data_IF_907103847641
#
_entry.id   IF_907103847641
#
_cell.length_a   1.000
_cell.length_b   1.000
_cell.length_c   1.000
_cell.angle_alpha   90.00
_cell.angle_beta   90.00
_cell.angle_gamma   90.00
#
_symmetry.space_group_name_H-M   'P 1'
#
loop_
_entity.id
_entity.type
_entity.pdbx_description
1 polymer ?
#
# COMPACT_ATOMS: atom_id res chain seq x y z
N UNK A 1 -26.73 17.97 -20.22
CA UNK A 1 -26.18 16.72 -19.96
C UNK A 1 -24.73 16.64 -20.36
N UNK A 2 -24.44 17.17 -19.18
CA UNK A 2 -22.64 17.79 -19.98
C UNK A 2 -21.82 16.52 -19.33
N UNK A 3 -21.39 15.58 -20.37
CA UNK A 3 -20.58 14.59 -19.74
C UNK A 3 -19.07 15.20 -19.96
N UNK A 4 -18.45 15.87 -18.99
CA UNK A 4 -17.04 15.77 -19.03
C UNK A 4 -16.21 14.65 -19.25
N UNK A 5 -15.99 14.22 -20.34
CA UNK A 5 -14.56 12.96 -20.75
C UNK A 5 -13.29 13.50 -19.99
N UNK A 6 -12.76 13.17 -19.39
CA UNK A 6 -11.76 13.06 -18.49
C UNK A 6 -10.49 12.09 -19.53
N UNK A 7 -10.16 12.51 -20.61
CA UNK A 7 -9.07 11.69 -21.19
C UNK A 7 -7.48 11.67 -20.77
N UNK A 8 -7.32 10.27 -20.16
CA UNK A 8 -5.51 10.44 -19.81
C UNK A 8 -5.11 9.85 -20.94
N UNK A 9 -4.48 10.64 -21.71
CA UNK A 9 -3.80 10.09 -22.88
C UNK A 9 -2.08 9.78 -22.50
N UNK A 10 -1.83 8.07 -22.51
CA UNK A 10 -0.35 7.66 -22.68
C UNK A 10 0.70 8.28 -23.66
N UNK A 11 1.74 8.85 -23.51
CA UNK A 11 2.55 9.27 -24.71
C UNK A 11 3.19 8.22 -24.30
N UNK A 12 3.36 8.00 -25.94
CA UNK A 12 4.53 7.26 -26.58
C UNK A 12 5.46 7.77 -27.63
N UNK A 13 6.15 9.03 -27.34
CA UNK A 13 7.16 9.11 -28.08
C UNK A 13 8.26 9.89 -27.15
N UNK A 14 9.66 9.21 -27.06
CA UNK A 14 10.78 9.31 -26.63
C UNK A 14 11.78 10.80 -27.18
N UNK A 15 11.06 10.87 -27.93
CA UNK A 15 12.15 12.35 -28.89
C UNK A 15 11.53 13.85 -28.97
N UNK A 16 10.33 13.64 -28.74
CA UNK A 16 9.77 15.15 -29.01
C UNK A 16 9.92 16.18 -27.37
N UNK A 17 9.99 15.47 -26.16
CA UNK A 17 9.91 16.34 -25.23
C UNK A 17 11.22 16.98 -24.81
N UNK A 18 12.19 17.11 -25.35
CA UNK A 18 13.53 17.21 -24.77
C UNK A 18 14.29 18.40 -25.12
N UNK A 19 12.99 19.24 -25.63
CA UNK A 19 13.41 20.83 -26.52
C UNK A 19 12.81 21.88 -25.42
N UNK A 20 12.25 21.47 -24.29
CA UNK A 20 10.85 22.31 -23.87
C UNK A 20 11.93 22.77 -22.54
N UNK A 21 12.03 22.59 -21.68
CA UNK A 21 12.61 23.00 -20.54
C UNK A 21 13.49 24.11 -19.60
N UNK A 22 14.28 24.54 -20.93
CA UNK A 22 15.44 25.64 -20.24
C UNK A 22 15.40 26.37 -20.83
N UNK A 23 14.85 27.39 -21.31
CA UNK A 23 14.64 28.91 -21.26
C UNK A 23 13.19 29.95 -21.12
N UNK A 24 13.24 30.73 -20.65
CA UNK A 24 12.02 31.49 -20.54
C UNK A 24 11.00 31.58 -19.18
N UNK A 25 11.29 31.49 -18.15
CA UNK A 25 10.51 31.65 -16.84
C UNK A 25 10.14 32.33 -16.79
N UNK A 26 10.02 33.71 -17.59
CA UNK A 26 10.16 34.98 -16.98
C UNK A 26 8.61 35.24 -17.52
N UNK A 27 7.76 34.71 -18.26
CA UNK A 27 6.24 35.21 -18.51
C UNK A 27 5.51 34.53 -19.17
N UNK A 28 5.19 33.08 -18.23
CA UNK A 28 4.21 32.39 -18.99
C UNK A 28 3.28 32.43 -18.28
N UNK A 29 2.11 33.62 -18.32
CA UNK A 29 0.59 33.26 -17.80
C UNK A 29 0.17 32.33 -17.96
N UNK A 30 -0.25 31.46 -16.88
CA UNK A 30 -0.70 30.19 -16.99
C UNK A 30 -1.29 29.23 -18.05
N UNK A 31 -0.27 28.42 -18.64
CA UNK A 31 -0.11 27.15 -19.46
C UNK A 31 -0.47 26.44 -19.07
N UNK A 32 -2.11 25.61 -19.28
CA UNK A 32 -2.81 24.39 -18.89
C UNK A 32 -2.12 23.09 -19.83
N UNK A 33 -1.22 22.47 -19.08
CA UNK A 33 -0.88 21.08 -20.06
C UNK A 33 -2.19 20.73 -20.95
N UNK A 34 -2.90 20.01 -19.56
CA UNK A 34 -3.79 19.45 -20.47
C UNK A 34 -4.79 20.04 -21.15
N UNK A 35 -5.24 20.82 -21.08
CA UNK A 35 -6.17 21.71 -21.84
C UNK A 35 -5.47 22.18 -23.28
N UNK A 36 -4.24 22.97 -23.18
CA UNK A 36 -3.58 23.51 -24.40
C UNK A 36 -3.30 22.48 -25.14
N UNK A 37 -2.77 21.22 -25.00
CA UNK A 37 -2.36 20.28 -25.60
C UNK A 37 -3.25 19.31 -26.55
N UNK A 38 -4.82 19.27 -25.44
CA UNK A 38 -5.84 18.24 -25.75
C UNK A 38 -6.81 19.61 -27.32
N UNK A 39 -6.67 20.83 -26.63
CA UNK A 39 -7.14 21.38 -27.77
C UNK A 39 -6.38 22.28 -28.72
N UNK A 40 -4.69 21.73 -28.77
CA UNK A 40 -3.96 22.26 -29.95
C UNK A 40 -4.52 20.73 -31.29
N UNK A 41 -5.30 19.52 -30.55
CA UNK A 41 -5.25 18.46 -31.67
C UNK A 41 -6.72 18.41 -32.22
N UNK A 42 -7.51 19.04 -31.93
CA UNK A 42 -8.54 19.79 -32.03
C UNK A 42 -8.93 21.15 -32.60
N UNK A 43 -8.32 21.67 -32.83
CA UNK A 43 -8.18 23.36 -33.35
C UNK A 43 -9.03 24.06 -34.27
N UNK A 44 -9.99 23.31 -34.76
CA UNK A 44 -11.37 23.67 -35.26
C UNK A 44 -12.15 23.66 -34.31
N UNK A 45 -12.24 23.26 -32.97
CA UNK A 45 -13.52 23.43 -31.62
C UNK A 45 -12.33 24.39 -30.67
N UNK A 46 -11.23 24.53 -30.89
CA UNK A 46 -10.34 24.92 -29.91
C UNK A 46 -10.00 26.38 -30.29
N UNK A 47 -10.36 27.01 -31.02
CA UNK A 47 -9.83 28.39 -31.66
C UNK A 47 -9.32 29.50 -30.44
N UNK A 48 -9.54 29.66 -29.09
CA UNK A 48 -9.08 30.15 -28.35
C UNK A 48 -7.56 29.64 -27.74
N UNK A 49 -7.41 28.95 -28.32
CA UNK A 49 -5.76 28.14 -27.85
C UNK A 49 -4.95 29.25 -28.46
N UNK A 50 -4.89 29.64 -29.80
CA UNK A 50 -4.22 30.39 -30.80
C UNK A 50 -3.88 31.79 -30.56
N UNK A 51 -4.97 31.65 -29.20
CA UNK A 51 -4.50 33.14 -28.35
C UNK A 51 -3.84 33.13 -26.99
N UNK A 52 -3.57 31.79 -26.07
CA UNK A 52 -2.82 31.79 -25.27
C UNK A 52 -1.11 31.71 -25.68
N UNK A 53 -0.15 31.51 -24.67
CA UNK A 53 1.03 31.39 -24.53
C UNK A 53 1.77 29.76 -25.49
N UNK A 54 1.85 29.66 -26.64
CA UNK A 54 2.59 29.19 -27.26
C UNK A 54 1.37 28.19 -28.04
N UNK A 55 0.14 28.75 -28.16
CA UNK A 55 -1.10 28.26 -28.90
C UNK A 55 -0.99 28.04 -30.18
N UNK A 56 -0.29 28.96 -30.95
CA UNK A 56 -0.35 29.01 -32.31
C UNK A 56 1.03 27.70 -32.36
N UNK A 57 1.94 27.52 -31.81
CA UNK A 57 2.73 26.77 -32.41
C UNK A 57 2.19 25.26 -31.82
N UNK A 58 1.69 25.02 -30.53
CA UNK A 58 1.14 23.51 -30.50
C UNK A 58 0.14 23.51 -31.59
N UNK A 59 -0.99 24.62 -32.09
CA UNK A 59 -2.30 24.15 -32.66
C UNK A 59 -0.56 23.38 -34.25
N UNK A 60 -0.04 24.22 -34.61
CA UNK A 60 0.94 24.42 -35.97
C UNK A 60 1.81 22.51 -35.84
N UNK A 61 2.37 22.10 -34.74
CA UNK A 61 2.62 20.85 -34.48
C UNK A 61 1.79 19.94 -34.36
N UNK A 62 0.41 20.01 -33.16
CA UNK A 62 -0.34 18.66 -33.12
C UNK A 62 -1.82 18.65 -34.20
N UNK A 63 -1.97 19.71 -34.46
CA UNK A 63 -3.26 20.11 -35.49
C UNK A 63 -3.45 19.14 -36.08
N UNK A 64 -2.09 19.22 -37.35
CA UNK A 64 -2.32 18.55 -38.52
C UNK A 64 -1.69 16.54 -38.09
N UNK A 65 -1.55 16.23 -36.83
CA UNK A 65 -1.53 14.73 -36.13
C UNK A 65 -2.72 14.13 -36.22
N UNK A 66 -2.19 12.97 -37.12
CA UNK A 66 -4.46 12.11 -36.75
C UNK A 66 -4.07 11.61 -35.57
N UNK A 67 -5.21 11.64 -34.78
CA UNK A 67 -5.84 11.13 -32.83
C UNK A 67 -6.24 9.78 -33.57
N UNK A 68 -5.49 8.59 -32.79
CA UNK A 68 -6.39 7.45 -32.51
C UNK A 68 -7.34 7.79 -31.06
N UNK A 69 -8.26 7.50 -31.07
CA UNK A 69 -9.13 7.55 -29.16
C UNK A 69 -9.66 5.65 -29.36
N UNK A 70 -9.08 5.39 -28.03
CA UNK A 70 -9.12 4.04 -27.75
C UNK A 70 -10.28 4.30 -26.41
N UNK A 71 -11.18 3.86 -26.16
CA UNK A 71 -12.06 3.84 -25.29
C UNK A 71 -12.06 2.66 -24.46
N UNK A 72 -11.25 2.59 -22.99
CA UNK A 72 -11.47 1.58 -22.13
C UNK A 72 -12.79 1.27 -21.01
N UNK A 73 -14.10 0.66 -21.94
CA UNK A 73 -15.06 1.09 -21.11
C UNK A 73 -15.43 -0.12 -19.94
N UNK A 74 -14.25 -0.62 -19.58
CA UNK A 74 -14.03 -1.88 -18.84
C UNK A 74 -13.05 -1.40 -17.73
N UNK A 75 -12.70 0.04 -17.83
CA UNK A 75 -11.84 0.26 -16.67
C UNK A 75 -12.00 1.12 -15.89
N UNK A 76 -12.00 1.41 -14.68
CA UNK A 76 -12.43 1.86 -13.54
C UNK A 76 -11.20 3.09 -13.28
N UNK A 77 -11.61 4.47 -13.46
CA UNK A 77 -10.67 5.43 -13.65
C UNK A 77 -10.52 6.01 -11.79
N UNK A 78 -9.45 6.44 -11.54
CA UNK A 78 -9.30 6.65 -10.25
C UNK A 78 -8.75 7.88 -10.33
N UNK A 79 -9.94 8.71 -9.89
CA UNK A 79 -9.27 10.00 -9.48
C UNK A 79 -8.71 10.58 -7.75
N UNK A 80 -7.77 10.98 -7.89
CA UNK A 80 -7.12 11.10 -6.69
C UNK A 80 -7.06 12.71 -6.66
N UNK A 81 -7.97 13.32 -6.48
CA UNK A 81 -8.12 14.95 -6.11
C UNK A 81 -8.29 14.66 -4.82
N UNK A 82 -8.83 14.47 -3.76
CA UNK A 82 -9.35 14.40 -2.92
C UNK A 82 -8.68 13.18 -2.03
N UNK A 83 -8.52 13.17 -0.69
CA UNK A 83 -8.57 12.46 0.63
C UNK A 83 -9.65 11.15 0.82
N UNK A 84 -10.83 11.55 0.42
CA UNK A 84 -12.24 11.09 0.65
C UNK A 84 -12.14 9.85 -0.52
N UNK A 85 -12.20 10.41 -1.77
CA UNK A 85 -11.78 9.46 -3.10
C UNK A 85 -11.22 8.64 -2.57
N UNK A 86 -9.59 8.84 -2.06
CA UNK A 86 -8.96 7.28 -1.48
C UNK A 86 -9.67 6.64 -0.69
N UNK A 87 -10.44 6.63 0.16
CA UNK A 87 -10.93 5.95 1.60
C UNK A 87 -11.98 5.26 0.26
N UNK A 88 -12.75 5.66 -0.71
CA UNK A 88 -13.94 5.19 -1.36
C UNK A 88 -13.55 4.27 -2.43
N UNK A 89 -12.38 4.39 -2.74
CA UNK A 89 -11.42 3.63 -3.64
C UNK A 89 -11.00 2.50 -2.96
N UNK A 90 -10.81 2.45 -1.44
CA UNK A 90 -10.23 1.29 -0.65
C UNK A 90 -11.46 0.12 -0.28
N UNK A 91 -12.66 1.30 -0.09
CA UNK A 91 -13.43 0.47 0.37
C UNK A 91 -14.51 0.00 -0.94
N UNK A 92 -14.53 -0.07 -1.62
CA UNK A 92 -15.27 -0.29 -2.62
C UNK A 92 -15.25 -1.71 -3.32
N UNK A 93 -16.22 -2.49 -3.43
CA UNK A 93 -16.47 -3.67 -3.76
C UNK A 93 -15.40 -4.99 -4.51
N UNK A 94 -14.50 -4.40 -5.11
CA UNK A 94 -13.55 -5.17 -6.02
C UNK A 94 -12.19 -5.20 -4.73
N UNK A 95 -12.03 -4.80 -3.51
CA UNK A 95 -11.38 -5.03 -2.39
C UNK A 95 -11.90 -6.86 -2.39
N UNK A 96 -12.11 -7.60 -3.12
CA UNK A 96 -12.12 -9.38 -2.75
C UNK A 96 -10.92 -9.25 -3.05
N UNK A 97 -10.16 -8.60 -4.34
CA UNK A 97 -9.23 -9.54 -4.65
C UNK A 97 -7.66 -8.41 -4.13
N UNK A 98 -7.87 -7.42 -3.06
CA UNK A 98 -7.00 -6.64 -2.29
C UNK A 98 -7.06 -6.84 -0.80
N UNK A 99 -6.28 -7.97 -0.35
CA UNK A 99 -6.01 -7.91 1.05
C UNK A 99 -5.65 -6.40 1.79
N UNK A 100 -6.60 -6.13 2.28
CA UNK A 100 -6.62 -4.76 3.64
C UNK A 100 -5.94 -4.69 4.09
N UNK A 101 -4.77 -5.78 4.74
CA UNK A 101 -3.94 -6.00 5.13
C UNK A 101 -2.35 -6.40 4.76
N UNK A 102 -1.12 -5.44 4.44
CA UNK A 102 -0.25 -5.82 3.61
C UNK A 102 1.15 -4.71 4.69
N UNK A 103 2.27 -6.32 4.44
CA UNK A 103 3.01 -5.39 4.56
C UNK A 103 3.15 -5.00 6.00
N UNK A 104 2.03 -5.49 7.29
CA UNK A 104 2.10 -5.34 8.62
C UNK A 104 1.99 -6.03 9.58
N UNK A 105 2.01 -5.38 10.83
CA UNK A 105 2.24 -6.55 12.01
C UNK A 105 1.09 -5.47 13.29
N UNK A 106 0.30 -6.01 13.20
CA UNK A 106 -0.77 -6.55 13.82
C UNK A 106 -0.38 -7.57 15.42
N UNK A 107 -1.32 -7.14 16.81
CA UNK A 107 -1.06 -8.33 17.62
C UNK A 107 -1.94 -9.09 17.24
N UNK A 108 -2.28 -10.68 17.34
CA UNK A 108 -2.94 -11.32 17.85
C UNK A 108 -3.94 -11.30 18.74
N UNK A 109 -3.75 -10.82 19.51
CA UNK A 109 -4.79 -10.42 21.15
C UNK A 109 -5.86 -9.73 20.37
N UNK A 110 -6.94 -9.70 21.43
CA UNK A 110 -8.06 -8.81 21.76
C UNK A 110 -7.84 -7.65 21.83
N UNK A 111 -6.60 -7.44 22.35
CA UNK A 111 -6.28 -6.01 22.54
C UNK A 111 -6.19 -4.54 21.90
N UNK A 112 -6.09 -5.29 20.51
CA UNK A 112 -6.53 -3.81 19.54
C UNK A 112 -7.66 -4.54 18.80
N UNK A 113 -8.59 -3.76 18.70
CA UNK A 113 -10.08 -2.78 18.26
C UNK A 113 -9.93 -2.68 16.69
N UNK A 114 -9.77 -3.53 16.03
CA UNK A 114 -9.66 -2.85 14.16
C UNK A 114 -10.43 -3.31 13.67
N UNK A 115 -11.30 -2.41 12.86
CA UNK A 115 -12.71 -2.24 12.43
C UNK A 115 -12.31 -3.50 10.91
N UNK A 116 -12.83 -4.86 10.09
CA UNK A 116 -12.46 -5.09 9.62
C UNK A 116 -12.58 -4.51 7.97
N UNK A 117 -13.22 -3.33 7.99
CA UNK A 117 -13.07 -2.48 7.10
C UNK A 117 -11.65 -1.74 6.91
N UNK A 118 -11.10 -1.45 8.13
CA UNK A 118 -10.12 -0.99 7.88
C UNK A 118 -9.28 -1.24 6.99
N UNK A 119 -8.15 -0.51 6.46
CA UNK A 119 -7.10 -0.52 5.63
C UNK A 119 -5.77 -0.09 6.14
N UNK A 120 -4.90 -1.26 6.32
CA UNK A 120 -3.62 -1.10 6.98
C UNK A 120 -2.76 -1.87 6.22
N UNK A 121 -1.93 -0.81 5.88
CA UNK A 121 -0.70 -0.67 4.88
C UNK A 121 0.60 -0.79 5.50
N UNK A 122 1.57 -1.00 5.07
CA UNK A 122 3.28 -1.08 5.63
C UNK A 122 3.15 -0.39 7.24
N UNK A 123 2.66 -1.12 8.10
CA UNK A 123 2.42 -0.76 9.21
C UNK A 123 2.85 -1.52 10.31
N UNK A 124 3.20 -0.31 12.04
CA UNK A 124 2.88 -1.17 12.99
C UNK A 124 1.98 -1.15 14.11
N UNK A 125 1.13 -2.46 14.37
CA UNK A 125 0.28 -1.75 15.20
C UNK A 125 0.37 -2.51 16.54
N UNK A 126 0.73 -2.17 17.82
CA UNK A 126 0.90 -2.91 18.93
C UNK A 126 -0.57 -2.69 19.68
N UNK A 127 -0.23 -3.56 20.99
CA UNK A 127 -1.91 -3.84 21.82
C UNK A 127 -2.07 -2.19 22.47
N UNK A 128 -3.27 -2.17 22.54
CA UNK A 128 -4.04 -0.99 23.12
C UNK A 128 -4.62 0.29 21.92
N UNK A 129 -3.88 -0.08 20.56
CA UNK A 129 -4.22 0.77 19.59
C UNK A 129 -5.77 0.26 19.12
N UNK A 130 -6.88 1.29 18.97
CA UNK A 130 -8.50 1.26 18.11
C UNK A 130 -8.23 1.74 16.37
N UNK A 131 -8.40 1.40 15.67
CA UNK A 131 -9.15 1.31 14.36
C UNK A 131 -10.40 1.43 14.11
N UNK A 132 -11.14 3.02 13.56
CA UNK A 132 -12.37 2.27 13.31
C UNK A 132 -13.00 2.46 11.44
N UNK A 133 -13.95 2.24 11.55
CA UNK A 133 -14.69 1.65 10.23
C UNK A 133 -13.95 2.25 8.90
N UNK A 134 -13.42 2.02 7.47
CA UNK A 134 -13.38 3.08 6.15
C UNK A 134 -11.90 3.16 6.64
N UNK A 135 -11.35 3.51 7.71
CA UNK A 135 -9.95 3.88 7.91
C UNK A 135 -8.72 3.41 6.86
N UNK A 136 -7.63 4.37 6.91
CA UNK A 136 -6.85 4.13 6.24
C UNK A 136 -5.46 4.47 6.75
N UNK A 137 -4.84 3.70 7.53
CA UNK A 137 -3.07 3.73 8.12
C UNK A 137 -2.22 2.97 6.92
N UNK A 138 -1.10 3.95 7.06
CA UNK A 138 -0.32 3.82 6.20
C UNK A 138 1.42 4.51 6.70
N UNK A 139 2.06 3.36 6.04
CA UNK A 139 3.62 3.43 6.95
C UNK A 139 3.62 4.00 8.37
N UNK A 140 3.16 3.44 9.46
CA UNK A 140 2.62 3.76 10.11
C UNK A 140 3.68 3.12 11.69
N UNK A 141 3.82 3.73 13.28
CA UNK A 141 4.35 2.75 14.18
C UNK A 141 3.59 3.04 14.97
N UNK A 142 2.17 2.84 15.68
CA UNK A 142 0.93 2.86 16.43
C UNK A 142 1.19 2.29 17.50
N UNK A 143 1.52 2.55 18.73
CA UNK A 143 1.75 2.01 20.00
C UNK A 143 1.26 2.80 21.49
N UNK A 144 0.40 2.45 22.48
CA UNK A 144 0.03 3.12 23.69
C UNK A 144 -1.53 3.02 23.25
N UNK A 145 -2.17 3.92 23.96
CA UNK A 145 -3.72 4.22 23.99
C UNK A 145 -3.72 4.97 22.77
N UNK A 146 -4.19 4.35 21.73
CA UNK A 146 -4.43 5.66 20.82
C UNK A 146 -5.82 5.05 19.98
N UNK A 147 -6.88 5.92 19.67
CA UNK A 147 -8.32 5.61 19.14
C UNK A 147 -8.20 6.16 18.07
N UNK A 148 -8.24 5.62 16.56
CA UNK A 148 -8.68 6.32 15.57
C UNK A 148 -9.91 5.95 14.85
N UNK A 149 -10.77 7.26 14.84
CA UNK A 149 -12.02 7.24 14.44
C UNK A 149 -12.66 6.75 13.05
N UNK A 150 -13.79 6.62 12.45
CA UNK A 150 -14.14 5.91 11.42
C UNK A 150 -13.77 6.96 10.25
N UNK A 151 -13.47 6.43 8.99
CA UNK A 151 -13.07 7.14 7.86
C UNK A 151 -11.76 8.05 8.10
N UNK A 152 -10.48 8.11 8.70
CA UNK A 152 -9.94 8.68 9.33
C UNK A 152 -8.48 8.37 8.29
N UNK A 153 -7.46 9.31 8.13
CA UNK A 153 -6.27 9.12 7.34
C UNK A 153 -5.04 9.16 8.23
N UNK A 154 -4.09 8.09 7.96
CA UNK A 154 -3.11 7.79 9.11
C UNK A 154 -1.92 7.65 8.31
N UNK A 155 -0.66 8.79 7.53
CA UNK A 155 0.22 8.49 7.12
C UNK A 155 1.44 9.06 8.05
N UNK A 156 2.48 7.85 7.64
CA UNK A 156 4.05 8.11 8.00
C UNK A 156 3.79 8.36 9.66
N UNK A 157 3.23 8.21 10.45
CA UNK A 157 2.85 8.53 11.86
C UNK A 157 4.03 7.91 12.72
N UNK A 158 4.57 8.33 13.67
CA UNK A 158 5.16 7.17 14.77
C UNK A 158 4.96 7.43 16.04
N UNK A 159 3.89 7.21 16.82
CA UNK A 159 3.66 7.33 18.21
C UNK A 159 3.94 6.10 18.79
N UNK A 160 4.66 6.44 19.79
CA UNK A 160 5.28 5.37 20.46
C UNK A 160 4.80 5.89 22.06
N UNK A 161 4.52 5.08 22.93
CA UNK A 161 4.52 4.59 24.56
C UNK A 161 5.40 5.42 24.99
N UNK A 162 5.27 6.70 25.28
CA UNK A 162 6.58 7.60 26.19
C UNK A 162 6.36 6.95 27.37
N UNK A 163 7.72 6.20 28.26
CA UNK A 163 7.79 5.97 29.71
C UNK A 163 7.43 6.95 30.38
N UNK A 164 6.99 7.98 29.74
CA UNK A 164 6.92 9.87 30.34
C UNK A 164 5.36 9.32 31.30
N UNK A 165 5.69 8.47 32.52
CA UNK A 165 4.47 8.51 34.02
C UNK A 165 4.30 10.44 33.98
N UNK A 166 3.35 10.86 32.60
CA UNK A 166 3.12 12.05 33.68
C UNK A 166 2.44 12.28 35.52
N UNK A 167 3.16 13.78 36.13
CA UNK A 167 2.25 13.19 37.76
C UNK A 167 1.59 12.77 38.61
N UNK A 168 0.83 12.58 37.15
CA UNK A 168 -0.87 12.24 37.47
C UNK A 168 -1.29 10.84 37.33
N UNK A 169 -0.21 9.83 37.05
CA UNK A 169 -0.42 8.94 36.74
C UNK A 169 -1.32 8.22 35.72
N UNK A 170 -2.33 9.12 35.00
CA UNK A 170 -2.90 9.06 33.27
C UNK A 170 -1.93 8.92 32.12
N UNK A 171 -1.60 7.81 31.52
CA UNK A 171 -1.61 7.14 30.18
C UNK A 171 -1.78 8.77 29.23
N UNK A 172 -1.66 9.40 28.35
CA UNK A 172 -2.09 10.03 27.65
C UNK A 172 -3.46 9.69 26.62
N UNK A 173 -3.96 9.31 26.01
CA UNK A 173 -4.87 8.56 25.19
C UNK A 173 -4.61 9.65 24.12
N UNK A 174 -4.73 9.14 22.85
CA UNK A 174 -4.63 9.96 21.66
C UNK A 174 -5.66 9.35 21.21
N UNK A 175 -6.69 10.48 20.49
CA UNK A 175 -7.52 10.04 20.16
C UNK A 175 -8.09 11.19 18.23
N UNK A 176 -7.78 10.72 17.39
CA UNK A 176 -8.16 11.35 16.02
C UNK A 176 -9.58 11.38 15.80
N UNK A 177 -10.53 11.88 16.00
CA UNK A 177 -12.02 11.61 15.58
C UNK A 177 -12.04 11.33 14.38
N UNK A 178 -13.31 10.86 14.20
CA UNK A 178 -13.78 10.51 12.69
C UNK A 178 -13.48 11.32 11.62
N UNK A 179 -13.37 11.14 10.51
CA UNK A 179 -13.13 11.87 9.32
C UNK A 179 -11.99 13.29 9.45
N UNK A 180 -10.91 12.56 10.04
CA UNK A 180 -9.57 13.27 10.29
C UNK A 180 -8.60 12.86 9.69
N UNK A 181 -7.29 13.87 8.80
CA UNK A 181 -6.27 13.00 8.60
C UNK A 181 -5.25 13.50 9.55
N UNK A 182 -3.95 12.89 9.54
CA UNK A 182 -3.14 12.90 10.19
C UNK A 182 -1.84 12.12 9.60
N UNK A 183 -0.68 13.47 9.37
CA UNK A 183 0.23 12.75 8.45
C UNK A 183 1.57 13.64 8.93
N UNK A 184 2.84 12.75 9.26
CA UNK A 184 4.22 13.30 9.91
C UNK A 184 4.93 13.24 8.54
N UNK A 185 6.15 14.29 8.61
CA UNK A 185 6.73 15.03 7.68
C UNK A 185 7.99 15.42 8.53
N UNK A 186 9.08 15.36 7.69
CA UNK A 186 11.11 15.56 8.03
C UNK A 186 10.92 16.79 7.46
N UNK A 187 11.49 18.02 8.49
CA UNK A 187 11.81 19.37 7.64
C UNK A 187 13.64 19.29 7.20
N UNK A 188 13.62 20.05 6.18
CA UNK A 188 15.24 20.23 5.36
C UNK A 188 16.03 20.92 6.61
N UNK A 189 17.11 20.29 7.13
CA UNK A 189 18.22 21.28 7.64
C UNK A 189 17.91 21.27 9.53
N UNK A 190 16.76 20.60 9.21
CA UNK A 190 16.66 20.25 11.18
C UNK A 190 16.32 18.47 11.32
N UNK A 191 16.81 18.24 12.33
CA UNK A 191 16.51 17.15 12.95
C UNK A 191 14.43 17.02 13.09
N UNK A 192 14.03 18.05 13.01
CA UNK A 192 12.56 18.04 13.51
C UNK A 192 11.85 17.46 12.37
N UNK A 193 10.68 16.90 12.87
CA UNK A 193 9.19 16.29 12.04
C UNK A 193 8.23 17.29 12.74
N UNK A 194 7.11 17.25 11.49
CA UNK A 194 5.78 18.10 11.82
C UNK A 194 4.84 17.27 12.10
N UNK A 195 3.95 17.34 12.75
CA UNK A 195 2.62 16.64 12.54
C UNK A 195 1.35 17.24 12.24
N UNK A 196 1.18 17.56 10.77
CA UNK A 196 0.33 17.99 9.93
C UNK A 196 -1.56 16.97 10.52
N UNK A 197 -2.40 17.97 11.30
CA UNK A 197 -3.78 17.15 11.12
C UNK A 197 -4.65 18.20 10.48
N UNK A 198 -6.01 17.76 9.67
CA UNK A 198 -7.00 18.30 8.80
C UNK A 198 -8.14 17.59 9.08
N UNK A 199 -9.43 17.98 8.92
CA UNK A 199 -10.42 17.23 8.03
C UNK A 199 -10.38 16.69 7.06
N UNK A 200 -11.47 15.27 6.92
CA UNK A 200 -11.01 14.99 5.52
C UNK A 200 -10.99 15.47 4.56
N UNK A 201 -12.43 16.31 4.53
CA UNK A 201 -12.87 17.13 3.97
C UNK A 201 -12.13 18.75 3.55
N UNK A 202 -11.52 19.23 4.43
CA UNK A 202 -10.79 20.58 4.71
C UNK A 202 -10.40 20.67 3.01
N UNK A 203 -10.08 21.86 2.08
CA UNK A 203 -9.96 21.99 1.00
C UNK A 203 -9.04 22.89 1.58
N UNK A 204 -7.71 22.94 1.53
CA UNK A 204 -6.24 23.63 1.58
C UNK A 204 -6.88 25.28 1.17
N UNK A 205 -7.37 25.51 -0.05
CA UNK A 205 -7.31 26.92 -0.47
C UNK A 205 -9.01 27.71 -0.63
N UNK A 206 -9.77 26.89 0.01
CA UNK A 206 -10.73 27.66 0.40
C UNK A 206 -10.50 28.27 1.56
N UNK A 207 -11.64 30.18 0.85
CA UNK A 207 -11.17 31.03 1.84
C UNK A 207 -11.79 31.27 3.16
N UNK A 208 -11.23 31.12 4.22
CA UNK A 208 -11.67 31.61 5.69
C UNK A 208 -12.79 31.72 5.84
N UNK A 209 -13.49 32.97 5.77
CA UNK A 209 -14.58 33.94 5.69
C UNK A 209 -15.50 33.47 4.80
N UNK A 210 -15.51 32.70 3.96
CA UNK A 210 -16.59 31.98 3.27
C UNK A 210 -16.88 30.30 3.81
N UNK A 211 -16.10 29.18 2.70
CA UNK A 211 -16.70 28.25 3.02
C UNK A 211 -15.41 27.48 3.40
N UNK A 212 -13.84 27.95 4.26
CA UNK A 212 -12.93 27.62 4.24
C UNK A 212 -13.56 26.75 5.38
N UNK A 213 -13.11 25.49 5.83
CA UNK A 213 -13.19 24.58 7.11
C UNK A 213 -11.55 24.39 7.70
N UNK A 214 -10.72 23.75 8.61
CA UNK A 214 -10.19 23.36 9.44
C UNK A 214 -10.68 22.21 10.40
N UNK A 215 -10.31 21.12 10.36
CA UNK A 215 -10.57 20.13 11.09
C UNK A 215 -12.35 19.62 11.37
N UNK A 216 -12.65 20.02 9.93
CA UNK A 216 -14.15 19.83 9.75
C UNK A 216 -15.25 21.19 10.16
N UNK A 217 -13.99 21.95 10.70
CA UNK A 217 -15.04 23.29 11.21
C UNK A 217 -15.11 24.56 10.70
N UNK A 218 -15.99 25.54 10.30
CA UNK A 218 -15.97 26.23 9.46
C UNK A 218 -15.00 27.25 10.82
N UNK A 219 -13.84 28.02 10.06
CA UNK A 219 -12.81 28.85 10.44
C UNK A 219 -13.74 29.69 11.91
N UNK A 220 -14.60 30.79 11.54
CA UNK A 220 -14.93 31.63 12.49
C UNK A 220 -15.86 30.58 13.42
N UNK A 221 -15.77 29.50 13.60
CA UNK A 221 -16.85 28.90 15.14
C UNK A 221 -15.38 28.38 15.68
N UNK A 222 -14.58 27.86 15.07
CA UNK A 222 -13.29 26.97 15.16
C UNK A 222 -12.25 28.30 16.27
N UNK A 223 -11.90 29.05 15.55
CA UNK A 223 -11.44 30.45 16.18
C UNK A 223 -11.87 30.95 17.23
N UNK A 224 -13.32 31.12 17.24
CA UNK A 224 -14.55 31.55 18.52
C UNK A 224 -14.20 30.59 19.65
N UNK A 225 -14.42 29.19 19.11
CA UNK A 225 -14.27 28.15 20.28
C UNK A 225 -12.84 28.07 20.92
N UNK A 226 -12.41 28.48 20.51
CA UNK A 226 -10.67 28.22 20.79
C UNK A 226 -9.79 29.74 21.41
N UNK A 227 -10.74 30.70 21.45
CA UNK A 227 -10.44 31.63 21.25
C UNK A 227 -8.98 32.61 20.48
N UNK A 228 -8.69 31.75 19.90
CA UNK A 228 -7.68 32.31 18.50
C UNK A 228 -8.22 33.35 18.00
N UNK A 229 -7.46 33.94 17.35
CA UNK A 229 -7.99 35.75 16.85
C UNK A 229 -6.89 35.37 15.61
N UNK A 230 -7.36 35.84 14.38
CA UNK A 230 -6.65 36.00 13.11
C UNK A 230 -5.63 35.97 12.71
N UNK A 231 -5.12 37.39 13.78
CA UNK A 231 -3.65 37.94 13.86
C UNK A 231 -2.72 36.63 14.07
N UNK A 232 -2.59 35.73 14.98
CA UNK A 232 -2.34 34.70 15.19
C UNK A 232 -2.06 33.61 14.03
N UNK A 233 -2.54 33.59 12.89
CA UNK A 233 -2.55 32.71 12.15
C UNK A 233 -2.07 33.07 10.65
N UNK A 234 -2.77 34.30 10.18
CA UNK A 234 -2.06 35.40 9.25
C UNK A 234 -1.64 36.61 9.45
N UNK A 235 -0.73 37.04 8.43
CA UNK A 235 0.04 38.28 8.79
C UNK A 235 -0.54 39.63 7.92
N UNK A 236 -1.18 40.24 8.70
CA UNK A 236 -2.82 41.05 8.75
C UNK A 236 -2.12 42.28 7.18
N UNK A 237 -1.20 42.14 7.22
CA UNK A 237 -0.34 42.48 5.87
C UNK A 237 -0.14 42.95 4.52
N UNK A 238 -0.49 41.28 4.26
CA UNK A 238 -0.81 40.62 2.81
C UNK A 238 -1.93 40.89 2.41
N UNK A 239 -1.96 40.69 0.89
CA UNK A 239 -2.91 40.93 0.13
C UNK A 239 -3.53 39.80 0.09
N UNK A 240 -2.81 38.15 0.10
CA UNK A 240 -3.23 37.11 0.04
C UNK A 240 -4.99 36.95 0.77
N UNK A 241 -5.53 35.54 0.23
CA UNK A 241 -6.56 35.65 0.63
C UNK A 241 -6.17 34.52 1.69
N UNK A 242 -7.13 34.65 3.16
CA UNK A 242 -6.94 34.02 4.26
C UNK A 242 -7.60 32.42 3.93
N UNK A 243 -6.73 31.56 3.67
CA UNK A 243 -7.15 30.32 3.76
C UNK A 243 -5.88 29.03 4.93
N UNK A 244 -6.27 28.12 4.36
CA UNK A 244 -6.06 26.61 5.58
C UNK A 244 -4.31 26.75 5.05
N UNK A 245 -3.85 27.03 3.60
CA UNK A 245 -2.68 26.78 3.16
C UNK A 245 -1.39 27.96 3.11
N UNK A 246 -2.02 28.82 4.36
CA UNK A 246 -1.19 30.18 4.37
C UNK A 246 -1.54 30.59 5.76
N UNK A 247 -2.03 29.79 7.12
CA UNK A 247 -2.11 29.77 7.96
C UNK A 247 -1.47 28.87 8.99
N UNK A 248 -0.60 30.00 9.65
CA UNK A 248 0.24 29.49 10.44
C UNK A 248 -0.34 28.96 11.99
N UNK A 249 -0.48 27.48 11.52
CA UNK A 249 -1.12 26.43 12.65
C UNK A 249 -0.45 25.48 13.28
N UNK A 250 0.63 25.01 12.50
CA UNK A 250 1.09 24.00 12.98
C UNK A 250 2.43 24.30 13.57
N UNK A 251 2.47 23.75 15.16
CA UNK A 251 3.61 24.45 15.96
C UNK A 251 4.84 23.50 15.29
N UNK A 252 5.89 23.87 15.69
CA UNK A 252 7.12 23.04 15.61
C UNK A 252 7.77 22.40 17.03
N UNK A 253 7.57 21.75 17.72
CA UNK A 253 7.41 21.27 18.68
C UNK A 253 7.74 19.78 18.83
N UNK A 254 7.92 18.95 20.17
CA UNK A 254 8.11 17.93 20.37
C UNK A 254 7.05 17.00 19.97
N UNK A 255 7.04 15.36 19.44
CA UNK A 255 5.94 14.91 18.99
C UNK A 255 4.67 15.00 19.85
N UNK A 256 5.27 14.69 21.15
CA UNK A 256 3.82 14.84 22.39
C UNK A 256 3.17 15.59 22.13
N UNK A 257 3.79 17.09 22.32
CA UNK A 257 3.21 18.86 22.57
C UNK A 257 2.33 18.54 20.86
N UNK A 258 2.81 18.28 19.73
CA UNK A 258 2.50 18.39 18.62
C UNK A 258 1.20 17.79 18.54
N UNK A 259 1.13 16.51 19.24
CA UNK A 259 0.11 15.59 19.31
C UNK A 259 -1.20 16.25 20.14
N UNK A 260 -0.75 16.45 21.56
CA UNK A 260 -1.44 17.68 22.39
C UNK A 260 -2.45 18.48 21.50
N UNK A 261 -1.46 19.34 20.90
CA UNK A 261 -1.92 20.66 20.19
C UNK A 261 -3.06 19.85 19.07
N UNK A 262 -2.80 19.31 18.31
CA UNK A 262 -3.47 17.97 17.34
C UNK A 262 -4.71 18.05 18.06
N UNK A 263 -5.19 17.25 18.98
CA UNK A 263 -5.83 16.68 19.58
C UNK A 263 -6.96 18.25 20.42
N UNK A 264 -7.16 19.08 20.61
CA UNK A 264 -6.85 20.63 21.05
C UNK A 264 -7.93 20.90 19.93
N UNK A 265 -6.79 20.97 19.11
CA UNK A 265 -7.27 21.88 17.59
C UNK A 265 -8.68 21.34 16.50
N UNK A 266 -8.59 19.68 16.53
CA UNK A 266 -9.87 18.81 16.59
C UNK A 266 -10.98 19.04 17.42
N UNK A 267 -10.64 19.53 18.79
CA UNK A 267 -11.49 19.65 20.13
C UNK A 267 -12.21 18.09 20.01
N UNK A 268 -10.43 16.87 20.16
CA UNK A 268 -10.63 15.67 21.07
C UNK A 268 -11.06 15.61 22.49
N UNK A 269 -10.22 16.99 22.78
CA UNK A 269 -9.68 16.33 24.54
C UNK A 269 -9.86 17.97 25.01
N UNK A 270 -10.38 17.70 26.49
CA UNK A 270 -10.81 18.74 27.40
C UNK A 270 -9.51 19.53 28.20
N UNK A 271 -8.56 19.44 27.63
CA UNK A 271 -7.25 20.59 27.89
C UNK A 271 -7.73 21.22 29.17
N UNK A 272 -6.95 22.13 29.65
CA UNK A 272 -6.25 23.30 30.35
C UNK A 272 -6.11 24.33 28.67
N UNK A 273 -7.34 24.50 28.01
CA UNK A 273 -7.34 25.23 26.96
C UNK A 273 -5.94 26.41 26.96
N UNK A 274 -6.76 27.14 28.15
CA UNK A 274 -6.30 28.50 28.30
C UNK A 274 -4.32 28.37 28.53
N UNK A 275 -3.56 27.01 28.54
CA UNK A 275 -1.82 26.72 28.66
C UNK A 275 -2.00 26.26 27.32
N UNK A 276 -2.60 25.61 26.89
CA UNK A 276 -2.39 25.14 25.59
C UNK A 276 -2.49 26.38 24.58
N UNK A 277 -3.18 27.17 24.19
CA UNK A 277 -3.24 28.24 23.78
C UNK A 277 -2.38 29.08 24.01
N UNK A 278 -1.58 29.09 25.14
CA UNK A 278 -0.41 30.36 24.86
C UNK A 278 0.77 29.40 24.98
N UNK A 279 1.10 28.19 25.11
CA UNK A 279 1.76 27.64 24.81
C UNK A 279 2.13 27.51 22.88
N UNK A 280 0.64 27.64 22.40
CA UNK A 280 0.73 27.37 20.87
C UNK A 280 1.20 28.47 20.46
N UNK A 281 0.34 29.54 20.92
CA UNK A 281 0.55 31.26 20.73
C UNK A 281 2.27 31.48 20.71
N UNK A 282 3.15 31.02 21.38
CA UNK A 282 4.57 31.15 21.87
C UNK A 282 5.33 30.61 20.89
N UNK A 283 4.70 28.91 20.39
CA UNK A 283 5.33 28.23 19.53
C UNK A 283 5.75 28.99 18.19
N UNK A 284 6.76 28.57 17.45
CA UNK A 284 7.40 28.84 16.18
C UNK A 284 6.38 27.69 15.65
N UNK A 285 5.56 28.11 14.66
CA UNK A 285 4.35 28.18 13.93
C UNK A 285 4.63 28.21 12.28
N UNK A 286 4.67 27.21 11.24
CA UNK A 286 4.23 27.12 10.15
C UNK A 286 2.62 26.92 9.37
N UNK A 287 2.82 27.36 7.84
CA UNK A 287 1.86 26.79 7.14
C UNK A 287 2.37 25.82 6.47
N UNK A 288 1.02 25.53 5.85
CA UNK A 288 1.54 24.54 4.53
C UNK A 288 1.85 24.82 3.18
N UNK A 289 2.26 25.94 2.94
CA UNK A 289 2.83 26.47 1.91
C UNK A 289 4.58 26.66 2.57
N UNK A 290 4.45 27.11 3.72
CA UNK A 290 6.35 27.02 4.20
C UNK A 290 6.51 25.80 4.01
N UNK A 291 5.60 24.69 4.81
CA UNK A 291 5.60 23.23 4.70
C UNK A 291 6.17 22.56 3.59
N UNK A 292 5.30 23.06 2.41
CA UNK A 292 5.76 22.11 1.44
C UNK A 292 6.79 23.06 0.68
N UNK A 293 7.46 23.98 1.09
CA UNK A 293 8.93 24.51 0.41
C UNK A 293 9.92 23.59 1.56
N UNK A 294 9.62 23.34 2.32
CA UNK A 294 10.67 22.69 3.91
C UNK A 294 10.57 21.07 3.85
N UNK A 295 9.96 20.61 3.10
CA UNK A 295 9.82 18.87 3.55
C UNK A 295 10.79 18.63 3.00
N UNK A 296 11.74 17.32 3.64
CA UNK A 296 12.71 16.85 3.06
C UNK A 296 12.82 15.42 2.48
N UNK A 297 12.19 15.32 1.61
CA UNK A 297 11.76 14.26 0.68
C UNK A 297 12.27 13.10 0.95
N UNK A 298 14.05 13.26 0.69
CA UNK A 298 14.84 12.43 0.50
C UNK A 298 14.72 11.49 2.26
N UNK A 299 14.39 12.49 2.99
CA UNK A 299 14.67 11.56 4.24
C UNK A 299 13.57 10.65 4.62
N UNK A 300 12.00 11.36 3.66
CA UNK A 300 10.84 11.03 4.13
C UNK A 300 10.83 9.30 3.47
N UNK A 301 11.28 9.38 2.13
CA UNK A 301 11.65 8.22 1.50
C UNK A 301 12.67 7.11 2.04
N UNK A 302 13.54 7.94 2.56
CA UNK A 302 14.68 6.52 3.15
C UNK A 302 13.70 6.25 4.82
N UNK A 303 12.98 6.92 4.98
CA UNK A 303 12.34 6.62 6.31
C UNK A 303 11.37 4.85 6.36
N UNK A 304 10.37 5.93 5.19
CA UNK A 304 9.51 4.85 4.42
C UNK A 304 10.34 3.54 4.12
N UNK A 305 11.56 3.23 3.57
CA UNK A 305 12.16 2.25 2.93
C UNK A 305 12.49 1.60 4.31
N UNK A 306 13.12 2.34 5.10
CA UNK A 306 13.48 1.36 6.55
C UNK A 306 12.79 0.79 7.15
N UNK A 307 11.57 1.43 7.54
CA UNK A 307 10.39 0.78 8.41
C UNK A 307 9.85 -0.11 7.58
N UNK A 308 9.56 -0.39 6.13
CA UNK A 308 9.35 -1.12 5.13
C UNK A 308 10.10 -2.36 5.67
N UNK A 309 11.38 -2.27 4.97
CA UNK A 309 12.15 -2.93 5.80
C UNK A 309 12.44 -4.00 6.99
N UNK A 310 12.00 -2.92 8.12
CA UNK A 310 12.30 -3.52 9.61
C UNK A 310 11.12 -4.86 9.74
N UNK A 311 9.32 -3.55 8.98
CA UNK A 311 8.40 -5.11 8.61
C UNK A 311 8.51 -5.93 8.31
N UNK A 312 9.18 -6.15 6.98
CA UNK A 312 9.64 -7.52 6.26
C UNK A 312 10.02 -8.21 6.34
N UNK A 313 11.93 -7.99 7.39
CA UNK A 313 12.25 -8.58 8.29
C UNK A 313 11.48 -9.60 9.75
N UNK A 314 10.87 -8.34 10.41
CA UNK A 314 9.96 -8.99 11.21
C UNK A 314 8.95 -9.92 11.20
N UNK A 315 8.49 -10.14 9.63
CA UNK A 315 7.33 -10.82 9.28
C UNK A 315 8.48 -12.45 8.73
N UNK A 316 9.93 -12.09 8.23
CA UNK A 316 10.46 -13.33 7.59
C UNK A 316 11.00 -13.96 8.56
N UNK A 317 11.52 -13.20 9.43
CA UNK A 317 11.69 -13.66 11.03
C UNK A 317 10.91 -14.81 11.84
N UNK A 318 9.71 -14.24 11.59
CA UNK A 318 8.40 -15.10 12.03
C UNK A 318 8.09 -16.45 11.50
N UNK A 319 8.27 -16.25 9.86
CA UNK A 319 7.97 -16.74 9.09
C UNK A 319 9.47 -18.37 9.42
N UNK A 320 10.22 -17.71 9.44
CA UNK A 320 11.30 -18.83 9.19
C UNK A 320 11.07 -19.07 11.19
N UNK A 321 11.21 -18.38 12.42
CA UNK A 321 11.22 -19.38 13.55
C UNK A 321 10.03 -20.07 13.54
N UNK A 322 8.47 -20.01 12.98
CA UNK A 322 7.08 -20.84 12.83
C UNK A 322 7.38 -21.67 11.78
N UNK A 323 8.46 -22.14 11.27
CA UNK A 323 8.08 -22.77 9.86
C UNK A 323 7.54 -22.82 9.16
N UNK A 324 6.37 -21.36 8.87
CA UNK A 324 5.58 -21.09 8.00
C UNK A 324 6.14 -20.16 6.61
N UNK A 325 6.61 -21.38 6.01
CA UNK A 325 7.43 -21.08 4.95
C UNK A 325 6.75 -20.63 3.96
N UNK A 326 5.63 -20.76 3.46
CA UNK A 326 4.78 -20.48 2.57
C UNK A 326 5.10 -19.06 2.05
N UNK A 327 4.80 -18.21 2.66
CA UNK A 327 5.28 -16.95 1.89
C UNK A 327 6.16 -16.06 1.07
N UNK A 328 6.43 -15.75 0.21
CA UNK A 328 7.62 -15.47 -0.76
C UNK A 328 8.26 -14.38 -0.06
N UNK A 329 8.99 -15.21 0.50
CA UNK A 329 11.08 -14.82 1.01
C UNK A 329 11.47 -14.13 0.45
N UNK A 330 11.98 -14.37 -1.11
CA UNK A 330 12.65 -13.25 -2.21
C UNK A 330 12.21 -11.96 -2.09
N UNK A 331 10.77 -12.09 -2.21
CA UNK A 331 10.59 -10.29 -2.24
C UNK A 331 10.34 -9.78 -1.24
N UNK A 332 10.39 -10.71 0.22
CA UNK A 332 11.13 -10.23 1.47
C UNK A 332 12.36 -9.58 2.07
N UNK A 333 13.40 -10.25 0.98
CA UNK A 333 14.50 -10.04 1.09
C UNK A 333 15.16 -8.84 0.34
N UNK A 334 14.44 -8.62 -0.85
CA UNK A 334 14.31 -7.46 -1.61
C UNK A 334 13.92 -6.36 -0.96
N UNK A 335 12.49 -6.26 -0.15
CA UNK A 335 12.17 -5.60 0.54
C UNK A 335 12.96 -4.93 1.74
N UNK A 336 13.59 -6.12 2.78
CA UNK A 336 15.08 -6.34 3.51
C UNK A 336 16.32 -5.40 3.16
N UNK A 337 16.67 -5.57 2.12
CA UNK A 337 17.91 -4.79 1.09
C UNK A 337 17.57 -3.95 0.56
N UNK A 338 16.58 -2.91 0.80
CA UNK A 338 16.16 -2.02 0.90
C UNK A 338 16.87 -0.84 1.87
N UNK A 339 17.02 -1.33 3.26
CA UNK A 339 17.43 -1.01 4.01
C UNK A 339 19.03 -0.43 4.20
N UNK A 340 19.83 -0.02 3.48
CA UNK A 340 21.50 0.32 3.52
C UNK A 340 22.03 -1.23 4.07
N UNK A 341 23.47 -1.43 4.44
CA UNK A 341 24.33 -1.97 4.92
C UNK A 341 23.59 -3.55 5.54
N UNK A 342 22.78 -2.77 6.69
CA UNK A 342 22.21 -3.69 7.36
C UNK A 342 20.86 -4.66 7.18
N UNK A 343 20.54 -4.47 6.09
CA UNK A 343 19.70 -5.51 5.21
C UNK A 343 20.17 -6.56 5.05
N UNK A 344 21.41 -6.59 4.59
CA UNK A 344 22.39 -8.10 4.56
C UNK A 344 22.71 -9.21 5.63
N UNK A 345 23.34 -7.94 6.55
CA UNK A 345 23.53 -8.52 8.07
C UNK A 345 22.37 -9.41 8.43
N UNK A 346 21.13 -8.63 8.33
CA UNK A 346 19.89 -9.75 9.09
C UNK A 346 19.22 -10.44 7.75
N UNK A 347 19.75 -10.68 6.53
CA UNK A 347 19.50 -11.77 6.04
C UNK A 347 20.58 -12.92 6.33
N UNK A 348 21.54 -12.45 6.62
CA UNK A 348 22.56 -13.50 7.12
C UNK A 348 22.15 -14.28 7.99
N UNK A 349 21.81 -13.59 9.10
CA UNK A 349 21.21 -14.11 10.45
C UNK A 349 20.08 -15.12 9.79
N UNK A 350 19.33 -14.61 9.40
CA UNK A 350 18.07 -15.51 8.93
C UNK A 350 18.58 -16.67 8.50
N UNK A 351 19.52 -16.62 7.47
CA UNK A 351 20.22 -18.21 6.86
C UNK A 351 20.52 -19.22 7.86
N UNK A 352 21.44 -18.55 8.63
CA UNK A 352 21.90 -19.22 9.94
C UNK A 352 20.80 -20.08 10.76
N UNK A 353 19.54 -19.15 11.05
CA UNK A 353 18.26 -19.78 11.58
C UNK A 353 17.65 -21.12 10.73
N UNK A 354 17.69 -20.90 9.88
CA UNK A 354 17.97 -22.03 8.57
C UNK A 354 18.12 -23.23 8.44
N UNK A 355 19.32 -23.35 9.09
CA UNK A 355 20.27 -24.59 9.24
C UNK A 355 20.01 -25.36 10.00
N UNK A 356 19.38 -24.90 11.47
CA UNK A 356 18.78 -25.48 12.32
C UNK A 356 17.34 -25.92 11.99
N UNK A 357 16.47 -25.33 11.21
CA UNK A 357 15.10 -25.54 10.84
C UNK A 357 14.95 -27.22 9.91
N UNK A 358 16.19 -27.22 9.03
CA UNK A 358 16.19 -28.76 8.46
C UNK A 358 16.19 -29.59 9.42
N UNK A 359 16.94 -29.50 10.38
CA UNK A 359 17.12 -30.49 11.49
C UNK A 359 15.78 -31.03 12.02
N UNK A 360 15.41 -30.02 12.54
CA UNK A 360 14.48 -29.82 13.74
C UNK A 360 12.41 -29.89 13.28
N UNK A 361 12.56 -30.13 12.26
CA UNK A 361 10.58 -29.96 11.52
C UNK A 361 10.87 -30.95 9.78
N UNK A 362 11.74 -32.18 10.03
CA UNK A 362 11.44 -32.88 8.77
C UNK A 362 10.24 -33.72 8.48
N UNK A 363 9.62 -33.92 9.28
CA UNK A 363 8.09 -34.17 9.20
C UNK A 363 6.77 -33.52 8.73
N UNK A 364 7.24 -31.55 8.87
CA UNK A 364 5.83 -30.96 8.67
C UNK A 364 6.12 -30.06 7.77
N UNK A 365 7.21 -29.74 7.24
CA UNK A 365 7.72 -28.91 6.43
C UNK A 365 8.50 -29.78 5.44
N UNK A 366 7.26 -29.12 3.77
CA UNK A 366 8.25 -29.53 2.64
C UNK A 366 9.13 -29.10 2.56
N UNK A 367 10.16 -30.18 2.50
CA UNK A 367 11.75 -30.07 2.07
C UNK A 367 12.17 -28.76 0.87
N UNK A 368 11.39 -29.26 0.09
CA UNK A 368 11.23 -27.39 -1.59
C UNK A 368 11.19 -26.55 -0.79
N UNK A 369 10.32 -26.37 -0.05
CA UNK A 369 10.19 -24.96 0.66
C UNK A 369 11.41 -24.95 1.63
N UNK A 370 12.18 -25.56 2.03
CA UNK A 370 13.26 -25.19 3.03
C UNK A 370 14.34 -24.58 2.28
N UNK A 371 14.27 -25.49 0.90
CA UNK A 371 15.85 -25.27 -0.33
C UNK A 371 15.45 -24.20 -0.55
N UNK A 372 13.98 -23.80 -1.02
CA UNK A 372 13.47 -23.11 -1.33
C UNK A 372 14.09 -21.28 -0.86
N UNK A 373 13.44 -21.24 0.66
CA UNK A 373 13.92 -20.06 1.56
C UNK A 373 15.57 -19.74 1.64
N UNK A 374 16.28 -20.95 1.50
CA UNK A 374 17.48 -21.07 1.98
C UNK A 374 18.52 -20.80 0.33
N UNK A 375 17.72 -21.24 -0.65
CA UNK A 375 18.27 -20.37 -2.13
C UNK A 375 17.81 -18.57 -2.09
N UNK A 376 16.69 -18.65 -1.59
CA UNK A 376 16.51 -16.90 -1.63
C UNK A 376 17.51 -16.02 -0.51
N UNK A 377 17.78 -16.75 0.51
CA UNK A 377 18.35 -15.92 1.74
C UNK A 377 20.18 -15.83 0.83
N UNK A 378 20.23 -17.05 0.55
CA UNK A 378 21.77 -17.25 0.03
C UNK A 378 22.02 -16.09 -0.90
N UNK A 379 20.82 -15.61 -2.24
CA UNK A 379 20.94 -14.50 -3.28
C UNK A 379 21.03 -12.94 -2.40
N UNK A 380 19.77 -13.15 -1.41
CA UNK A 380 20.11 -11.67 -1.17
C UNK A 380 21.24 -11.48 0.04
N UNK A 381 22.09 -12.73 0.22
CA UNK A 381 23.72 -11.94 1.08
C UNK A 381 24.55 -12.13 -0.28
N UNK A 382 24.41 -12.10 -1.06
CA UNK A 382 25.00 -12.54 -2.97
C UNK A 382 26.16 -13.17 -2.72
N UNK A 383 25.18 -14.60 -2.56
CA UNK A 383 26.31 -15.70 -3.00
C UNK A 383 25.25 -16.74 -3.87
N UNK A 384 25.37 -15.95 -4.92
CA UNK A 384 25.08 -16.64 -6.14
C UNK A 384 25.04 -18.11 -6.55
N UNK A 385 26.37 -18.45 -6.09
CA UNK A 385 27.14 -20.06 -6.24
C UNK A 385 26.53 -21.02 -5.25
N UNK A 386 26.24 -20.66 -3.92
CA UNK A 386 25.46 -21.38 -3.29
C UNK A 386 23.74 -21.27 -3.03
N UNK A 387 23.62 -20.13 -4.07
CA UNK A 387 22.22 -20.06 -4.16
C UNK A 387 21.90 -20.83 -5.42
N UNK A 388 22.46 -21.02 -6.38
CA UNK A 388 22.24 -22.41 -7.86
C UNK A 388 22.72 -23.78 -7.06
N UNK A 389 23.07 -24.19 -6.06
CA UNK A 389 23.33 -25.63 -5.64
C UNK A 389 22.23 -25.71 -4.80
N UNK A 390 21.81 -24.87 -3.88
CA UNK A 390 20.22 -25.00 -3.29
C UNK A 390 19.01 -25.25 -3.97
N UNK A 391 18.99 -24.72 -5.31
CA UNK A 391 17.86 -24.40 -6.41
C UNK A 391 17.54 -25.97 -6.62
N UNK A 392 19.27 -26.40 -7.14
CA UNK A 392 19.06 -27.73 -7.86
C UNK A 392 18.62 -28.72 -6.50
N UNK A 393 18.27 -28.16 -5.01
CA UNK A 393 18.35 -29.30 -4.70
C UNK A 393 16.77 -28.68 -4.33
N UNK A 394 16.02 -27.86 -4.63
CA UNK A 394 15.07 -27.79 -4.40
C UNK A 394 13.90 -28.51 -5.50
N UNK A 395 14.56 -28.52 -7.16
CA UNK A 395 13.66 -28.80 -7.79
C UNK A 395 13.63 -30.51 -7.26
N UNK A 396 14.95 -31.07 -7.01
CA UNK A 396 15.10 -32.70 -6.55
C UNK A 396 13.56 -32.60 -5.77
N UNK A 397 13.98 -31.99 -4.50
CA UNK A 397 12.75 -31.84 -3.63
C UNK A 397 11.52 -32.16 -4.58
N UNK A 398 11.34 -31.07 -4.91
CA UNK A 398 9.48 -30.97 -5.83
C UNK A 398 9.32 -32.26 -6.37
N UNK A 399 10.48 -32.67 -7.38
CA UNK A 399 9.98 -33.62 -7.99
C UNK A 399 10.04 -35.45 -6.99
N UNK A 400 10.38 -35.20 -5.66
CA UNK A 400 10.12 -36.72 -4.86
C UNK A 400 8.77 -36.29 -4.15
N UNK A 401 8.86 -35.51 -3.62
CA UNK A 401 7.19 -34.58 -3.45
C UNK A 401 6.49 -34.77 -4.08
N UNK A 402 6.40 -34.41 -5.40
CA UNK A 402 5.49 -34.70 -6.28
C UNK A 402 5.12 -35.83 -6.95
N UNK A 403 6.17 -36.69 -7.13
CA UNK A 403 6.18 -37.94 -7.21
C UNK A 403 5.58 -39.37 -5.95
N UNK A 404 6.06 -38.72 -4.62
CA UNK A 404 4.98 -39.51 -3.46
C UNK A 404 3.31 -39.27 -3.71
N UNK A 405 3.50 -37.78 -3.93
CA UNK A 405 1.79 -37.71 -3.60
C UNK A 405 0.67 -37.98 -4.92
N UNK A 406 1.46 -38.12 -6.40
CA UNK A 406 1.18 -38.92 -7.27
C UNK A 406 0.55 -40.62 -6.76
N UNK A 407 1.70 -41.13 -6.35
CA UNK A 407 1.64 -42.47 -5.66
C UNK A 407 0.70 -43.03 -4.72
N UNK A 408 0.43 -41.75 -3.56
CA UNK A 408 -0.51 -41.74 -2.77
C UNK A 408 -1.79 -41.58 -3.27
N UNK A 409 -2.38 -40.60 -4.27
CA UNK A 409 -3.42 -40.74 -5.23
C UNK A 409 -3.81 -42.51 -5.71
N UNK A 410 -2.96 -42.49 -6.66
CA UNK A 410 -3.17 -43.82 -7.32
C UNK A 410 -3.40 -44.93 -6.36
N UNK A 411 -2.56 -44.71 -5.51
CA UNK A 411 -3.08 -46.35 -4.48
C UNK A 411 -4.50 -46.45 -3.66
N UNK A 412 -4.65 -44.73 -3.12
CA UNK A 412 -5.96 -44.38 -3.05
C UNK A 412 -7.49 -45.11 -3.60
N UNK A 413 -7.12 -45.28 -4.58
CA UNK A 413 -8.21 -45.11 -6.08
C UNK A 413 -7.86 -46.97 -6.54
N UNK A 414 -6.70 -47.43 -6.44
CA UNK A 414 -7.11 -48.64 -6.56
C UNK A 414 -7.46 -49.36 -5.41
N UNK A 415 -7.23 -49.06 -3.78
CA UNK A 415 -8.06 -49.71 -3.03
C UNK A 415 -9.61 -49.43 -2.85
N UNK A 416 -10.24 -48.60 -3.42
CA UNK A 416 -11.75 -48.69 -4.17
C UNK A 416 -11.89 -49.71 -4.91
N UNK A 417 -10.93 -49.91 -6.00
CA UNK A 417 -11.64 -50.92 -7.20
C UNK A 417 -11.04 -52.19 -6.42
N UNK A 418 -10.57 -52.21 -5.31
CA UNK A 418 -10.17 -53.93 -4.60
C UNK A 418 -11.28 -54.23 -4.00
N UNK A 419 -11.90 -53.21 -3.14
CA UNK A 419 -12.87 -53.06 -2.21
C UNK A 419 -14.40 -53.77 -3.45
N UNK A 420 -14.60 -53.60 -4.62
CA UNK A 420 -15.42 -53.82 -5.38
C UNK A 420 -15.31 -55.08 -6.27
N UNK A 421 -13.53 -55.89 -6.36
CA UNK A 421 -13.74 -56.46 -6.97
C UNK A 421 -13.73 -57.80 -5.86
N UNK A 422 -13.92 -57.65 -4.72
CA UNK A 422 -13.56 -58.85 -3.68
C UNK A 422 -15.02 -59.20 -2.94
N UNK A 423 -16.20 -58.67 -3.82
CA UNK A 423 -17.81 -58.70 -3.62
C UNK A 423 -18.10 -59.65 -4.86
N UNK A 424 -17.06 -60.13 -5.93
CA UNK A 424 -16.75 -61.56 -6.66
C UNK A 424 -16.04 -62.99 -6.25
N UNK A 425 -16.99 -63.04 -5.15
CA UNK A 425 -16.57 -64.47 -4.91
C UNK A 425 -18.06 -65.51 -5.24
N UNK A 426 -18.03 -65.92 -6.72
CA UNK A 426 -18.09 -66.93 -7.04
C UNK A 426 -18.57 -66.90 -8.61
N UNK A 427 -17.16 -67.24 -9.24
CA UNK A 427 -17.40 -68.06 -10.70
C UNK A 427 -15.80 -68.80 -10.15
N UNK A 428 -16.01 -69.82 -9.52
CA UNK A 428 -15.55 -71.10 -9.63
C UNK A 428 -17.07 -71.58 -10.14
N UNK A 429 -17.04 -72.09 -11.23
CA UNK A 429 -17.28 -73.04 -12.61
C UNK A 429 -17.41 -73.37 -13.69
N UNK A 430 -17.13 -73.34 -14.49
CA UNK A 430 -17.52 -73.73 -15.76
C UNK A 430 -16.24 -72.55 -16.86
N UNK A 431 -14.95 -73.40 -16.95
CA UNK A 431 -14.39 -73.12 -17.81
C UNK A 431 -13.86 -74.70 -18.79
N UNK A 432 -14.58 -75.25 -18.44
CA UNK A 432 -14.32 -76.36 -19.63
C UNK A 432 -15.59 -76.15 -20.54
N UNK A 433 -14.73 -75.61 -22.00
CA UNK A 433 -15.55 -75.52 -22.79
C UNK A 433 -15.34 -74.05 -24.02
N UNK A 434 -14.18 -73.48 -23.68
CA UNK A 434 -13.56 -72.16 -24.75
C UNK A 434 -12.61 -72.58 -24.93
N UNK A 435 -12.93 -73.21 -26.24
CA UNK A 435 -11.32 -72.99 -27.37
C UNK A 435 -10.99 -71.80 -27.51
N UNK A 436 -9.93 -71.70 -26.97
CA UNK A 436 -9.48 -70.59 -27.86
C UNK A 436 -8.56 -70.67 -28.84
N UNK A 437 -9.81 -70.40 -29.82
CA UNK A 437 -9.64 -69.76 -31.03
C UNK A 437 -8.11 -68.47 -30.78
N UNK A 438 -7.22 -68.57 -32.23
CA UNK A 438 -6.29 -67.27 -31.74
C UNK A 438 -7.54 -66.28 -32.72
N UNK A 439 -8.19 -65.27 -32.25
CA UNK A 439 -8.89 -64.06 -32.62
C UNK A 439 -7.34 -63.01 -32.38
N UNK A 440 -7.27 -62.52 -33.94
CA UNK A 440 -7.14 -61.11 -34.37
C UNK A 440 -7.72 -60.17 -33.92
N UNK A 441 -7.48 -59.56 -33.23
CA UNK A 441 -8.63 -58.15 -32.87
C UNK A 441 -7.50 -57.17 -33.42
N UNK A 442 -7.84 -56.26 -33.90
CA UNK A 442 -7.25 -54.80 -34.38
C UNK A 442 -7.98 -54.10 -33.91
N UNK A 443 -6.68 -52.87 -33.41
CA UNK A 443 -7.78 -51.85 -32.50
C UNK A 443 -7.07 -51.08 -33.17
N UNK A 444 -7.84 -49.90 -33.89
CA UNK A 444 -7.63 -48.34 -34.69
C UNK A 444 -8.45 -47.42 -33.32
N UNK A 445 -7.10 -46.48 -32.79
CA UNK A 445 -7.71 -45.23 -32.34
C UNK A 445 -6.71 -43.85 -32.94
N UNK A 446 -8.07 -43.40 -33.04
CA UNK A 446 -7.49 -41.74 -33.61
C UNK A 446 -6.66 -41.39 -32.84
N UNK A 447 -5.95 -40.26 -33.22
CA UNK A 447 -4.74 -39.37 -32.28
C UNK A 447 -5.84 -38.21 -32.37
N UNK A 448 -5.54 -37.71 -31.28
CA UNK A 448 -6.03 -36.52 -30.49
C UNK A 448 -5.13 -35.08 -31.00
N UNK A 449 -4.91 -33.98 -31.72
CA UNK A 449 -3.87 -33.10 -31.75
C UNK A 449 -4.88 -31.80 -31.19
N UNK A 450 -4.62 -31.31 -29.96
CA UNK A 450 -5.11 -30.18 -29.49
C UNK A 450 -4.48 -29.27 -30.24
N UNK A 451 -5.02 -28.16 -30.81
CA UNK A 451 -4.77 -27.13 -31.02
C UNK A 451 -4.32 -25.65 -30.35
N UNK A 452 -5.31 -25.63 -29.77
CA UNK A 452 -5.84 -24.56 -28.78
C UNK A 452 -6.07 -25.09 -27.11
N UNK A 453 -5.06 -25.81 -26.70
CA UNK A 453 -5.39 -26.08 -25.70
C UNK A 453 -4.43 -27.03 -24.21
N UNK A 454 -3.01 -27.22 -24.54
CA UNK A 454 -2.34 -28.09 -24.27
C UNK A 454 -1.94 -28.57 -23.12
N UNK A 455 -2.64 -27.66 -22.15
CA UNK A 455 -2.49 -27.48 -20.70
C UNK A 455 -4.06 -27.45 -19.76
N UNK A 456 -5.04 -28.19 -20.46
CA UNK A 456 -6.37 -28.06 -19.85
C UNK A 456 -7.08 -29.60 -20.15
N UNK A 457 -6.70 -30.55 -19.78
CA UNK A 457 -7.68 -31.23 -19.57
C UNK A 457 -8.62 -31.65 -18.70
N UNK A 458 -10.08 -31.64 -19.80
CA UNK A 458 -11.25 -31.55 -18.92
C UNK A 458 -11.46 -32.36 -17.71
N UNK A 459 -11.85 -33.06 -16.62
CA UNK A 459 -12.20 -33.84 -16.25
C UNK A 459 -13.45 -34.66 -16.81
N UNK A 460 -13.56 -35.45 -17.18
CA UNK A 460 -14.69 -36.16 -17.86
C UNK A 460 -14.74 -37.28 -16.11
N UNK A 461 -15.77 -36.90 -15.15
CA UNK A 461 -16.62 -38.00 -14.87
C UNK A 461 -16.56 -38.95 -15.52
N UNK A 462 -16.34 -40.01 -15.18
CA UNK A 462 -17.17 -41.02 -15.35
C UNK A 462 -18.01 -41.54 -14.20
#
# INVERSE_FOLDING_TARGET
>A
MDGSCCACMFFKSRNSIRAFTNQERGKLSKLSLYEDLVAAWVPARHEWLKSRPLGKELVNALGSQRMFSYCAYSLSFLHFGTSSEVLDHLSEFDSSLVGRRHLCSVPETTECDIAASAVILSSKISPGVSVGEDSFVYDSLLSGRIQIGSQSIIVGVNIQEQSDVEPSGSKVLFTLPNRHCLWEVPLVGTRGRIIIYCGLQDNPKNVADKDGTFCGKPWKKLLHDLGIEERDLWNLSGTQEKCLWNARIYPVQSPSEMLRVGMWLMGSASFNCEHILSMWRSSHRVSLEELHRSVDFPQLCTSSSNHQADLAAGIAKACISYGLLGRNLSQLCEEILQKDISGVEVCKEFLALCQSLQVQNSGVLPQSRAWQVQADLLRACGDDSNARIAEQKVWSAVASETASAVKYGIQDHLFESFCMANSASDFKNDLHGISFQPKRAIVELPVRVDLLGAGAIPHLGA
#
